data_IF_469827523425
#
_entry.id   IF_469827523425
#
_cell.length_a   1.000
_cell.length_b   1.000
_cell.length_c   1.000
_cell.angle_alpha   90.00
_cell.angle_beta   90.00
_cell.angle_gamma   90.00
#
_symmetry.space_group_name_H-M   'P 1'
#
loop_
_entity.id
_entity.type
_entity.pdbx_description
1 polymer ?
#
# COMPACT_ATOMS: atom_id res chain seq x y z
N UNK A 1 15.61 5.20 11.95
CA UNK A 1 15.83 4.26 11.22
C UNK A 1 15.91 4.81 10.40
N UNK A 2 16.47 3.86 9.22
CA UNK A 2 17.18 4.23 7.85
C UNK A 2 16.30 3.45 6.69
N UNK A 3 15.68 4.51 6.50
CA UNK A 3 14.60 4.32 4.98
C UNK A 3 15.13 3.89 4.38
N UNK A 4 14.54 3.63 2.96
CA UNK A 4 15.14 3.66 1.69
C UNK A 4 14.44 4.60 0.52
N UNK A 5 15.10 5.15 -0.45
CA UNK A 5 13.97 5.96 -1.19
C UNK A 5 13.76 5.72 -2.03
N UNK A 6 12.21 5.37 -2.53
CA UNK A 6 11.73 6.62 -2.27
C UNK A 6 11.11 5.86 -0.72
N UNK A 7 11.33 6.83 -0.07
CA UNK A 7 10.60 6.21 1.45
C UNK A 7 8.85 5.87 1.62
N UNK A 8 8.51 6.28 0.38
CA UNK A 8 6.74 6.23 0.26
C UNK A 8 6.45 4.82 0.12
N UNK A 9 7.12 4.41 -0.94
CA UNK A 9 6.83 3.23 -1.47
C UNK A 9 7.62 1.75 -1.51
N UNK A 10 9.44 2.15 -0.70
CA UNK A 10 10.21 1.15 -0.33
C UNK A 10 9.77 0.74 1.35
N UNK A 11 9.80 -0.46 1.45
CA UNK A 11 9.13 -0.85 2.99
C UNK A 11 9.86 -0.53 3.76
N UNK A 12 11.20 -1.26 3.56
CA UNK A 12 12.35 -1.59 4.29
C UNK A 12 12.70 -0.40 4.91
N UNK A 13 13.09 -0.66 6.20
CA UNK A 13 13.72 0.35 7.16
C UNK A 13 14.69 0.05 8.60
N UNK A 14 15.98 0.49 8.67
CA UNK A 14 16.81 -0.12 8.94
C UNK A 14 16.64 0.41 11.12
N UNK A 15 16.50 -0.61 11.78
CA UNK A 15 16.36 0.05 12.94
C UNK A 15 17.50 -0.43 14.06
N UNK A 16 18.47 0.64 14.01
CA UNK A 16 19.80 0.54 14.63
C UNK A 16 19.76 1.14 16.00
N UNK A 17 19.92 0.58 17.35
CA UNK A 17 20.33 1.50 18.53
C UNK A 17 21.88 1.48 18.72
N UNK A 18 22.12 2.60 18.97
CA UNK A 18 23.24 2.60 19.42
C UNK A 18 23.86 1.98 20.95
N UNK A 19 24.76 2.54 21.61
CA UNK A 19 25.22 1.44 23.22
C UNK A 19 24.11 2.29 24.14
N UNK A 20 24.30 3.55 23.90
CA UNK A 20 22.58 3.73 25.03
C UNK A 20 21.28 3.79 24.36
N UNK A 21 21.29 3.15 23.65
CA UNK A 21 19.91 2.70 22.80
C UNK A 21 19.18 1.52 24.09
N UNK A 22 18.13 1.31 24.51
CA UNK A 22 17.87 0.40 25.10
C UNK A 22 16.85 -0.66 24.43
N UNK A 23 16.78 -2.36 24.19
CA UNK A 23 16.30 -2.90 23.69
C UNK A 23 14.73 -2.39 23.66
N UNK A 24 14.15 -1.97 24.67
CA UNK A 24 12.40 -1.62 24.66
C UNK A 24 12.41 -0.28 23.63
N UNK A 25 13.43 0.40 23.58
CA UNK A 25 13.83 1.77 22.89
C UNK A 25 13.13 1.34 21.07
N UNK A 26 14.54 0.43 20.55
CA UNK A 26 14.42 0.15 19.37
C UNK A 26 13.30 -1.10 19.06
N UNK A 27 12.20 -2.06 19.81
CA UNK A 27 11.31 -2.45 19.61
C UNK A 27 10.00 -1.56 18.98
N UNK A 28 9.76 -0.28 20.43
CA UNK A 28 8.67 0.74 19.96
C UNK A 28 8.97 1.08 18.76
N UNK A 29 10.29 1.92 18.43
CA UNK A 29 10.66 2.14 17.01
C UNK A 29 10.06 1.00 15.67
N UNK A 30 10.72 0.27 16.04
CA UNK A 30 10.24 -0.60 14.87
C UNK A 30 8.21 -0.93 15.11
N UNK A 31 7.32 -0.86 16.36
CA UNK A 31 6.17 -1.03 16.01
C UNK A 31 5.57 0.56 15.39
N UNK A 32 6.43 1.56 15.28
CA UNK A 32 5.82 2.26 14.67
C UNK A 32 5.73 2.45 13.54
N UNK A 33 7.13 2.02 12.96
CA UNK A 33 7.51 2.12 11.59
C UNK A 33 7.16 0.81 10.90
N UNK A 34 6.68 -0.54 11.30
CA UNK A 34 5.22 -1.23 11.40
C UNK A 34 3.69 -1.07 10.92
N UNK A 35 3.52 0.22 12.19
CA UNK A 35 2.32 0.49 12.41
C UNK A 35 1.37 2.09 10.97
N UNK A 36 2.64 1.94 9.89
CA UNK A 36 2.79 3.22 8.70
C UNK A 36 3.24 2.00 7.62
N UNK A 37 2.90 0.62 7.53
CA UNK A 37 2.98 -0.25 6.64
C UNK A 37 5.12 -0.31 6.24
N UNK A 38 5.52 0.27 6.75
CA UNK A 38 7.22 -0.34 6.87
C UNK A 38 7.38 -1.73 7.15
N UNK A 39 8.34 -2.28 6.61
CA UNK A 39 8.93 -3.56 7.36
C UNK A 39 10.50 -3.52 8.27
N UNK A 40 10.19 -3.14 9.90
CA UNK A 40 11.81 -2.78 10.19
C UNK A 40 12.72 -4.10 10.28
N UNK A 41 13.60 -3.62 9.88
CA UNK A 41 15.33 -4.75 10.07
C UNK A 41 15.98 -4.11 11.31
N UNK A 42 15.63 -4.75 12.12
CA UNK A 42 16.34 -4.50 13.53
C UNK A 42 17.94 -5.41 13.77
N UNK A 43 18.57 -4.00 13.16
CA UNK A 43 20.02 -4.29 13.08
C UNK A 43 20.67 -4.63 15.02
N UNK A 44 21.65 -5.78 15.30
CA UNK A 44 21.91 -6.50 16.38
C UNK A 44 23.15 -5.43 16.98
N UNK A 45 24.05 -4.78 15.68
CA UNK A 45 24.80 -4.41 16.34
C UNK A 45 25.13 -2.80 15.35
N UNK A 46 25.26 -2.07 15.42
CA UNK A 46 25.76 -0.80 14.82
C UNK A 46 26.98 -0.99 13.91
N UNK A 47 27.26 -0.34 12.85
CA UNK A 47 28.01 -1.05 11.80
C UNK A 47 27.55 0.40 11.09
N UNK A 48 28.64 1.23 10.29
CA UNK A 48 29.18 1.96 9.63
C UNK A 48 28.62 1.42 8.26
N UNK A 49 27.86 2.61 7.70
CA UNK A 49 26.73 1.91 6.66
C UNK A 49 25.70 1.19 6.21
N UNK A 50 25.13 0.89 7.48
CA UNK A 50 24.09 -0.27 7.78
C UNK A 50 24.47 -1.95 7.14
N UNK A 51 23.82 -2.70 7.33
CA UNK A 51 23.42 -3.64 6.26
C UNK A 51 23.51 -3.10 4.99
N UNK A 52 22.00 -2.78 4.45
CA UNK A 52 22.09 -2.82 3.03
C UNK A 52 22.80 -1.99 1.83
N UNK A 53 23.36 -0.34 2.77
CA UNK A 53 24.25 0.36 1.48
C UNK A 53 25.62 -0.11 2.17
N UNK A 54 26.39 -1.38 2.95
CA UNK A 54 27.10 -2.13 2.62
C UNK A 54 27.34 -2.67 1.35
N UNK A 55 25.95 -3.49 1.79
CA UNK A 55 25.97 -4.55 0.29
C UNK A 55 25.63 -3.62 -1.17
N UNK A 56 25.06 -2.71 -0.97
CA UNK A 56 24.71 -1.85 -2.28
C UNK A 56 26.23 -1.18 -2.46
N UNK A 57 26.88 -0.45 -1.52
CA UNK A 57 28.97 -0.09 -1.99
C UNK A 57 29.58 -1.24 -2.24
N UNK A 58 29.14 -2.52 -2.01
CA UNK A 58 29.92 -3.49 -2.22
C UNK A 58 29.91 -4.13 -3.94
N UNK A 59 28.46 -3.82 -4.46
CA UNK A 59 28.41 -3.97 -5.94
C UNK A 59 28.77 -2.60 -6.87
N UNK A 60 28.80 -1.25 -5.76
CA UNK A 60 29.06 -0.34 -6.32
C UNK A 60 30.27 -0.13 -6.76
N UNK A 61 31.14 -0.60 -5.64
CA UNK A 61 32.77 -0.78 -6.10
C UNK A 61 33.36 -1.37 -7.26
N UNK A 62 32.70 -2.63 -7.48
CA UNK A 62 33.22 -3.57 -8.19
C UNK A 62 32.54 -3.13 -9.86
N UNK A 63 31.52 -2.35 -9.55
CA UNK A 63 31.00 -1.40 -11.02
C UNK A 63 31.84 -1.07 -11.58
N UNK A 64 32.26 0.23 -10.35
CA UNK A 64 33.58 0.82 -10.46
C UNK A 64 34.60 0.73 -11.22
N UNK A 65 35.18 -0.20 -10.74
CA UNK A 65 36.25 -1.25 -11.11
C UNK A 65 36.44 -1.62 -12.39
N UNK A 66 34.98 -2.13 -12.85
CA UNK A 66 34.83 -2.96 -14.15
C UNK A 66 34.77 -1.79 -15.38
N UNK A 67 34.26 -0.47 -15.15
CA UNK A 67 33.69 0.52 -15.70
C UNK A 67 35.67 1.19 -16.22
N UNK A 68 36.28 1.32 -15.01
CA UNK A 68 37.38 1.98 -15.17
C UNK A 68 38.80 1.24 -15.81
N UNK A 69 38.36 -0.48 -16.02
CA UNK A 69 39.16 -1.12 -16.46
C UNK A 69 38.59 -1.66 -18.10
N UNK A 70 37.77 -1.17 -18.29
CA UNK A 70 37.28 -1.08 -19.76
C UNK A 70 36.57 -2.50 -19.92
N UNK A 71 35.91 -3.55 -18.77
CA UNK A 71 35.39 -4.66 -18.69
C UNK A 71 33.33 -4.80 -19.42
N UNK A 72 33.13 -3.77 -19.02
CA UNK A 72 32.11 -3.29 -18.98
C UNK A 72 31.58 -1.54 -19.37
N UNK A 73 30.92 -1.76 -19.76
CA UNK A 73 30.25 -0.32 -19.78
C UNK A 73 28.53 -0.35 -18.66
N UNK A 74 28.34 1.16 -18.13
CA UNK A 74 27.42 1.81 -17.23
C UNK A 74 26.09 0.87 -17.56
N UNK A 75 26.09 0.78 -18.88
CA UNK A 75 24.73 0.13 -19.46
C UNK A 75 24.42 -1.34 -18.93
N UNK A 76 25.96 -2.29 -19.66
CA UNK A 76 26.05 -3.51 -19.42
C UNK A 76 25.78 -3.81 -18.32
N UNK A 77 26.73 -3.06 -16.83
CA UNK A 77 26.29 -3.63 -15.83
C UNK A 77 25.25 -3.45 -15.11
N UNK A 78 24.35 -2.30 -15.30
CA UNK A 78 22.69 -1.98 -15.11
C UNK A 78 21.94 -2.87 -15.61
N UNK A 79 22.14 -3.75 -17.29
CA UNK A 79 21.57 -5.15 -17.58
C UNK A 79 21.65 -6.10 -17.24
N UNK A 80 22.61 -6.12 -16.63
CA UNK A 80 23.21 -7.63 -15.88
C UNK A 80 22.57 -7.82 -14.56
N UNK A 81 21.72 -6.52 -14.24
CA UNK A 81 21.54 -6.49 -13.07
C UNK A 81 19.91 -6.86 -13.33
N UNK A 82 19.26 -6.08 -13.84
CA UNK A 82 18.01 -5.38 -14.38
C UNK A 82 17.74 -6.63 -14.96
N UNK A 83 18.39 -7.69 -15.98
CA UNK A 83 17.94 -9.19 -16.43
C UNK A 83 18.16 -10.59 -15.97
N UNK A 84 19.22 -9.90 -15.02
CA UNK A 84 19.16 -11.32 -14.20
C UNK A 84 19.47 -10.88 -12.58
N UNK A 85 20.21 -10.56 -12.00
CA UNK A 85 20.07 -11.33 -10.42
C UNK A 85 19.22 -10.42 -9.67
N UNK A 86 19.03 -8.90 -10.39
CA UNK A 86 18.06 -8.04 -9.98
C UNK A 86 16.32 -8.57 -9.62
N UNK A 87 16.24 -9.31 -10.59
CA UNK A 87 14.75 -9.73 -11.13
C UNK A 87 14.56 -11.05 -9.91
N UNK A 88 15.39 -11.69 -9.13
CA UNK A 88 15.37 -12.46 -8.53
C UNK A 88 15.57 -11.85 -6.81
N UNK A 89 16.15 -11.01 -7.27
CA UNK A 89 16.65 -10.15 -5.71
C UNK A 89 15.33 -9.07 -5.55
N UNK A 90 14.40 -8.93 -6.08
CA UNK A 90 13.32 -8.16 -6.08
C UNK A 90 12.67 -9.24 -4.88
N UNK A 91 12.59 -10.49 -4.72
CA UNK A 91 11.57 -11.01 -3.91
C UNK A 91 12.31 -12.32 -3.25
N UNK A 92 13.38 -12.46 -3.54
CA UNK A 92 14.49 -13.17 -2.65
C UNK A 92 15.65 -13.17 -2.39
N UNK A 93 16.33 -13.13 -1.46
CA UNK A 93 17.47 -12.43 -0.48
C UNK A 93 18.69 -13.37 -1.10
N UNK A 94 20.06 -12.81 -1.18
CA UNK A 94 21.21 -13.73 -1.70
C UNK A 94 21.43 -15.30 -0.93
N UNK A 95 21.68 -15.14 0.28
CA UNK A 95 21.45 -16.23 0.74
C UNK A 95 20.17 -17.16 0.41
N UNK A 96 19.21 -17.19 0.40
CA UNK A 96 18.29 -18.08 -0.04
C UNK A 96 17.77 -18.61 -1.22
N UNK A 97 17.98 -17.24 -2.44
CA UNK A 97 18.61 -17.54 -3.86
C UNK A 97 20.03 -18.75 -3.67
N UNK A 98 21.07 -18.57 -2.59
CA UNK A 98 22.12 -19.63 -3.16
C UNK A 98 22.04 -20.98 -2.17
N UNK A 99 20.78 -20.94 -1.45
CA UNK A 99 20.29 -22.33 -1.14
C UNK A 99 19.80 -23.46 -1.68
N UNK A 100 19.00 -22.66 -3.00
CA UNK A 100 17.88 -23.21 -3.61
C UNK A 100 19.45 -23.88 -4.84
N UNK A 101 20.19 -22.78 -4.88
CA UNK A 101 21.60 -23.07 -6.30
C UNK A 101 22.22 -24.95 -5.53
N UNK A 102 21.82 -24.90 -4.33
CA UNK A 102 22.96 -26.19 -3.74
C UNK A 102 21.74 -27.48 -3.79
N UNK A 103 20.58 -27.32 -4.61
CA UNK A 103 19.90 -28.63 -4.38
C UNK A 103 19.29 -28.54 -3.05
N UNK A 104 18.74 -29.86 -2.92
CA UNK A 104 18.09 -30.33 -2.04
C UNK A 104 19.33 -30.52 -0.35
N UNK A 105 20.20 -30.72 -0.95
CA UNK A 105 21.45 -30.19 -0.05
C UNK A 105 21.59 -29.34 0.62
N UNK A 106 21.00 -28.17 0.34
CA UNK A 106 20.88 -26.61 0.30
C UNK A 106 22.08 -26.37 0.59
N UNK A 107 22.68 -24.98 1.44
CA UNK A 107 23.20 -24.09 1.79
C UNK A 107 24.64 -24.83 1.78
N UNK A 108 25.06 -25.85 2.59
CA UNK A 108 26.13 -26.78 2.68
C UNK A 108 26.78 -27.26 1.46
N UNK A 109 25.39 -27.56 0.87
CA UNK A 109 26.51 -28.45 -0.29
C UNK A 109 26.75 -26.91 -1.97
N UNK A 110 26.02 -25.80 -1.55
CA UNK A 110 26.65 -24.71 -2.32
C UNK A 110 27.92 -24.20 -1.87
N UNK A 111 27.89 -24.10 -0.70
CA UNK A 111 29.35 -23.78 0.20
C UNK A 111 30.42 -25.09 -0.64
N UNK A 112 30.47 -26.38 -0.13
CA UNK A 112 31.01 -27.46 -0.82
C UNK A 112 31.67 -27.02 -1.85
N UNK A 113 30.74 -26.82 -3.25
CA UNK A 113 30.69 -26.60 -4.44
C UNK A 113 31.76 -25.38 -4.94
N UNK A 114 31.34 -24.31 -4.28
CA UNK A 114 31.75 -22.87 -4.52
C UNK A 114 32.63 -22.02 -3.41
N UNK A 115 32.39 -22.44 -2.17
CA UNK A 115 33.89 -22.09 -1.16
C UNK A 115 35.23 -21.80 -1.53
N UNK A 116 35.74 -22.87 -2.09
CA UNK A 116 37.01 -22.52 -2.66
C UNK A 116 36.99 -21.91 -3.68
N UNK A 117 35.51 -21.14 -4.30
CA UNK A 117 36.20 -20.01 -4.89
C UNK A 117 36.38 -18.47 -3.88
N UNK A 118 35.91 -18.41 -3.07
CA UNK A 118 35.93 -17.44 -1.99
C UNK A 118 37.40 -16.87 -2.51
N UNK A 119 38.34 -17.68 -2.00
CA UNK A 119 40.11 -17.75 -2.33
C UNK A 119 40.43 -16.53 -3.95
N UNK A 120 39.91 -16.85 -4.57
CA UNK A 120 39.74 -16.67 -6.07
C UNK A 120 39.53 -14.90 -6.33
N UNK A 121 40.61 -14.29 -6.78
CA UNK A 121 40.58 -13.13 -7.07
C UNK A 121 39.07 -12.45 -7.84
N UNK A 122 37.88 -13.17 -7.95
CA UNK A 122 37.15 -12.53 -8.86
C UNK A 122 36.56 -11.27 -9.07
N UNK A 123 36.64 -10.81 -7.39
CA UNK A 123 36.12 -9.69 -7.48
C UNK A 123 37.01 -8.59 -6.91
N UNK A 124 37.23 -7.27 -7.28
CA UNK A 124 37.92 -6.05 -7.16
C UNK A 124 37.53 -5.05 -6.07
N UNK A 125 36.08 -5.09 -5.57
CA UNK A 125 35.60 -4.26 -4.44
C UNK A 125 36.26 -4.07 -3.57
N UNK A 126 37.46 -4.06 -3.45
CA UNK A 126 38.52 -3.38 -2.32
C UNK A 126 39.59 -2.83 -3.15
N UNK A 127 39.80 -3.10 -4.40
CA UNK A 127 40.75 -2.58 -5.49
C UNK A 127 39.74 -1.21 -6.08
N UNK A 128 39.23 -0.48 -5.16
CA UNK A 128 38.73 0.94 -5.44
C UNK A 128 39.62 2.00 -6.38
N UNK A 129 38.88 2.45 -7.85
CA UNK A 129 39.52 2.99 -8.37
C UNK A 129 39.33 4.23 -8.10
N UNK A 130 40.82 5.13 -8.10
CA UNK A 130 41.04 7.00 -7.76
C UNK A 130 39.86 7.32 -8.78
N UNK A 131 39.18 8.00 -8.09
CA UNK A 131 37.93 8.77 -9.02
C UNK A 131 38.82 9.99 -9.77
N UNK A 132 39.65 9.53 -10.69
CA UNK A 132 40.06 10.72 -11.97
C UNK A 132 38.76 12.06 -12.79
N UNK A 133 39.72 12.55 -13.09
CA UNK A 133 38.92 13.29 -14.16
C UNK A 133 38.23 12.18 -15.41
N UNK A 134 39.01 11.54 -15.69
CA UNK A 134 38.72 10.68 -17.05
C UNK A 134 37.82 9.63 -16.71
N UNK A 135 37.83 9.03 -15.14
CA UNK A 135 36.94 7.86 -15.28
C UNK A 135 35.71 9.07 -14.48
N UNK A 136 35.95 10.10 -14.18
CA UNK A 136 34.34 11.02 -13.61
C UNK A 136 34.22 10.92 -14.58
N UNK A 137 34.50 11.93 -16.10
CA UNK A 137 33.88 11.63 -17.25
C UNK A 137 32.90 10.78 -17.87
N UNK A 138 33.69 9.51 -18.03
CA UNK A 138 33.90 8.53 -18.51
C UNK A 138 32.41 7.93 -18.18
N UNK A 139 32.12 7.80 -16.29
CA UNK A 139 30.84 7.81 -15.98
C UNK A 139 29.74 8.12 -16.29
N UNK A 140 29.89 10.08 -15.98
CA UNK A 140 28.99 10.88 -16.78
C UNK A 140 28.31 10.72 -18.05
N UNK A 141 29.34 10.35 -19.10
CA UNK A 141 29.03 10.70 -20.43
C UNK A 141 28.03 8.89 -20.66
N UNK A 142 28.72 7.93 -19.99
CA UNK A 142 27.84 6.75 -20.03
C UNK A 142 26.60 6.96 -19.79
N UNK A 143 26.63 7.24 -18.24
CA UNK A 143 25.05 7.59 -17.21
C UNK A 143 24.20 8.15 -18.11
N UNK A 144 24.52 9.77 -18.75
CA UNK A 144 23.87 10.75 -19.96
C UNK A 144 23.33 9.46 -21.25
N UNK A 145 24.31 8.46 -21.86
CA UNK A 145 23.78 8.13 -23.08
C UNK A 145 22.55 7.38 -22.04
N UNK A 146 22.66 6.92 -21.00
CA UNK A 146 21.72 5.70 -20.72
C UNK A 146 20.26 6.32 -20.67
N UNK A 147 20.62 7.43 -19.91
CA UNK A 147 19.45 8.03 -19.78
C UNK A 147 18.49 8.85 -21.28
N UNK A 148 19.59 9.16 -22.06
CA UNK A 148 18.78 9.49 -23.02
C UNK A 148 18.62 11.04 -22.80
N UNK A 149 17.21 11.10 -23.58
CA UNK A 149 16.23 12.22 -23.37
C UNK A 149 15.47 12.55 -21.93
N UNK A 150 15.50 11.50 -21.26
CA UNK A 150 14.25 11.67 -20.08
C UNK A 150 15.08 12.31 -19.30
N UNK A 151 14.30 13.31 -18.35
CA UNK A 151 14.10 14.20 -17.77
C UNK A 151 14.71 13.26 -15.93
N UNK A 152 14.70 13.67 -15.30
CA UNK A 152 14.65 12.75 -13.94
C UNK A 152 13.62 12.70 -13.17
N UNK A 153 12.91 13.50 -13.59
CA UNK A 153 11.27 13.31 -13.26
C UNK A 153 10.46 11.92 -13.59
N UNK A 154 11.07 11.84 -15.16
CA UNK A 154 10.38 10.96 -16.14
C UNK A 154 10.83 9.87 -15.05
N UNK A 155 12.30 9.21 -15.00
CA UNK A 155 12.88 8.54 -14.21
C UNK A 155 12.33 8.18 -13.43
N UNK A 156 12.28 8.89 -12.16
CA UNK A 156 11.63 9.04 -10.99
C UNK A 156 10.17 8.49 -11.03
N UNK A 157 9.77 8.34 -12.00
CA UNK A 157 7.72 7.86 -12.19
C UNK A 157 8.30 6.78 -12.56
N UNK A 158 9.04 6.62 -14.40
CA UNK A 158 9.18 5.10 -14.57
C UNK A 158 9.77 3.79 -13.45
N UNK A 159 10.91 4.37 -12.50
CA UNK A 159 11.50 3.85 -11.34
C UNK A 159 9.78 3.86 -10.23
N UNK A 160 9.25 4.53 -9.90
CA UNK A 160 7.85 3.93 -8.96
C UNK A 160 6.79 3.12 -9.88
N UNK A 161 6.97 3.20 -11.15
CA UNK A 161 5.26 2.69 -11.88
C UNK A 161 6.23 1.09 -11.51
N UNK A 162 7.92 0.84 -12.07
CA UNK A 162 8.32 -0.76 -12.06
C UNK A 162 8.33 -1.44 -10.44
N UNK A 163 8.41 -0.57 -9.80
CA UNK A 163 8.58 -0.78 -8.03
C UNK A 163 6.95 -1.46 -7.46
N UNK A 164 5.92 -0.55 -8.10
CA UNK A 164 5.01 -0.77 -7.70
C UNK A 164 4.11 -2.18 -8.80
N UNK A 165 4.18 -2.01 -9.70
CA UNK A 165 4.18 -3.36 -10.83
C UNK A 165 4.88 -4.58 -9.92
N UNK A 166 6.18 -4.31 -9.66
CA UNK A 166 7.03 -5.59 -8.64
C UNK A 166 6.24 -5.37 -7.49
N UNK A 167 5.56 -4.60 -6.61
CA UNK A 167 4.78 -5.25 -5.17
C UNK A 167 3.65 -6.09 -5.42
N UNK A 168 2.95 -4.78 -6.63
CA UNK A 168 1.50 -6.03 -6.90
C UNK A 168 1.45 -6.97 -7.38
N UNK A 169 2.60 -7.49 -7.95
CA UNK A 169 2.96 -8.82 -8.52
C UNK A 169 3.36 -10.17 -7.30
N UNK A 170 4.19 -9.23 -6.46
CA UNK A 170 4.33 -10.36 -5.03
C UNK A 170 3.47 -10.15 -4.37
N UNK A 171 2.20 -9.01 -4.40
CA UNK A 171 0.95 -9.26 -3.15
C UNK A 171 0.27 -10.80 -3.65
N UNK A 172 0.18 -10.65 -5.18
CA UNK A 172 -0.86 -12.45 -5.79
C UNK A 172 -0.19 -13.22 -5.18
N UNK A 173 0.76 -13.91 -4.85
CA UNK A 173 1.54 -14.65 -4.57
C UNK A 173 1.98 -14.49 -3.02
N UNK A 174 1.44 -13.60 -1.95
CA UNK A 174 1.79 -13.45 -0.74
C UNK A 174 3.35 -13.63 -0.44
N UNK A 175 4.17 -12.85 -0.79
CA UNK A 175 5.81 -13.21 -0.47
C UNK A 175 5.97 -11.61 -0.58
N UNK A 176 7.58 -11.65 -0.19
CA UNK A 176 8.36 -10.08 0.12
C UNK A 176 7.70 -9.41 0.08
N UNK A 177 8.00 -8.30 -0.93
CA UNK A 177 7.38 -7.06 -0.02
C UNK A 177 5.61 -7.22 -0.37
N UNK A 178 4.82 -8.20 -1.25
CA UNK A 178 3.77 -8.20 -1.53
C UNK A 178 2.80 -8.37 -0.14
N UNK A 179 3.55 -9.05 0.63
CA UNK A 179 3.14 -9.66 2.35
C UNK A 179 2.94 -8.33 2.70
N UNK A 180 3.95 -7.33 2.51
CA UNK A 180 4.10 -5.82 3.56
C UNK A 180 2.77 -5.68 3.06
N UNK A 181 3.15 -5.32 2.11
CA UNK A 181 1.70 -4.60 1.28
C UNK A 181 0.41 -5.09 1.93
N UNK A 182 0.21 -6.33 1.76
CA UNK A 182 -1.36 -7.20 1.85
C UNK A 182 -1.81 -6.95 3.49
N UNK A 183 -0.55 -7.09 4.38
CA UNK A 183 -0.65 -6.58 5.53
C UNK A 183 -1.18 -5.23 6.07
N UNK A 184 -0.28 -4.42 5.41
CA UNK A 184 -0.40 -2.95 5.57
C UNK A 184 -2.35 -2.33 5.52
N UNK A 185 -2.65 -3.07 3.80
CA UNK A 185 -3.94 -2.39 3.48
C UNK A 185 -4.96 -3.62 4.11
N UNK A 186 -4.41 -4.51 4.89
CA UNK A 186 -5.34 -5.12 5.87
C UNK A 186 -5.56 -4.59 7.31
N UNK A 187 -3.94 -4.05 7.71
CA UNK A 187 -3.89 -3.25 9.23
C UNK A 187 -5.36 -1.62 8.31
N UNK A 188 -5.13 -1.06 7.25
CA UNK A 188 -5.92 -0.36 6.96
C UNK A 188 -7.27 -0.01 6.97
N UNK A 189 -7.88 -1.15 6.81
CA UNK A 189 -9.06 -1.72 6.38
C UNK A 189 -9.80 -1.95 7.98
N UNK A 190 -9.18 -2.69 8.68
CA UNK A 190 -9.27 -2.82 10.38
C UNK A 190 -9.08 -1.89 11.15
N UNK A 191 -8.01 -0.40 10.57
CA UNK A 191 -8.41 0.62 11.12
C UNK A 191 -9.34 2.03 10.81
N UNK A 192 -9.87 1.05 9.68
CA UNK A 192 -11.20 1.43 9.26
C UNK A 192 -12.39 2.06 10.88
N UNK A 193 -12.70 3.54 11.04
CA UNK A 193 -13.51 3.77 11.95
C UNK A 193 -14.10 2.73 13.11
N UNK A 194 -12.75 2.63 13.75
CA UNK A 194 -13.13 1.89 14.99
C UNK A 194 -13.72 3.02 15.87
N UNK A 195 -15.35 2.66 16.14
CA UNK A 195 -16.00 3.28 16.83
C UNK A 195 -16.00 3.15 18.33
N UNK A 196 -15.25 3.93 19.30
CA UNK A 196 -15.57 3.72 20.53
C UNK A 196 -16.81 4.03 21.52
N UNK A 197 -17.78 4.89 20.87
CA UNK A 197 -18.60 5.08 21.47
C UNK A 197 -19.83 3.74 20.80
N UNK A 198 -20.90 4.16 21.55
CA UNK A 198 -22.24 3.15 21.57
C UNK A 198 -22.80 3.74 20.43
N UNK A 199 -22.94 3.26 19.39
CA UNK A 199 -23.23 3.85 18.16
C UNK A 199 -25.18 3.61 18.49
N UNK A 200 -25.51 4.74 18.10
CA UNK A 200 -27.04 4.77 18.27
C UNK A 200 -27.78 4.59 17.14
N UNK A 201 -28.30 3.10 16.84
CA UNK A 201 -29.15 2.50 16.21
C UNK A 201 -30.25 3.44 15.69
N UNK A 202 -30.60 4.11 16.49
CA UNK A 202 -32.38 4.71 16.20
C UNK A 202 -32.24 5.99 14.95
N UNK A 203 -30.78 6.67 14.57
CA UNK A 203 -30.43 7.46 13.93
C UNK A 203 -29.45 7.06 12.82
N UNK A 204 -29.51 7.61 11.46
CA UNK A 204 -28.67 7.36 10.72
C UNK A 204 -26.91 7.27 10.90
N UNK A 205 -26.44 6.11 10.74
CA UNK A 205 -25.17 5.77 11.54
C UNK A 205 -24.16 6.41 10.93
N UNK A 206 -22.97 7.30 11.83
CA UNK A 206 -22.41 8.57 11.90
C UNK A 206 -20.79 7.66 11.52
N UNK A 207 -20.87 6.93 10.70
CA UNK A 207 -19.46 5.95 10.75
C UNK A 207 -18.14 6.43 10.05
N UNK A 208 -18.12 8.15 9.38
CA UNK A 208 -16.70 8.30 9.26
C UNK A 208 -16.63 10.02 9.19
N UNK A 209 -15.34 10.03 9.55
CA UNK A 209 -15.10 11.41 9.79
C UNK A 209 -13.74 11.96 8.77
N UNK A 210 -13.76 13.26 8.37
CA UNK A 210 -12.72 13.64 7.18
C UNK A 210 -12.40 14.90 7.69
N UNK A 211 -11.17 15.38 7.92
CA UNK A 211 -11.05 16.74 6.98
C UNK A 211 -10.37 16.32 5.33
N UNK A 212 -10.96 17.33 4.90
CA UNK A 212 -10.61 17.69 3.37
C UNK A 212 -9.32 17.86 3.24
N UNK A 213 -8.28 17.09 2.58
CA UNK A 213 -6.93 17.33 2.65
C UNK A 213 -6.59 17.78 1.27
N UNK A 214 -5.78 18.92 1.21
CA UNK A 214 -5.23 19.85 0.00
C UNK A 214 -5.29 19.04 -1.37
N UNK A 215 -4.81 17.82 -1.15
CA UNK A 215 -4.74 17.21 -2.60
C UNK A 215 -6.38 16.81 -3.20
N UNK A 216 -7.17 16.87 -2.45
CA UNK A 216 -8.79 16.86 -2.82
C UNK A 216 -8.99 17.80 -3.53
N UNK A 217 -7.97 18.72 -3.50
CA UNK A 217 -8.75 20.32 -4.50
C UNK A 217 -8.51 20.02 -6.09
N UNK A 218 -9.60 20.93 -6.89
CA UNK A 218 -8.84 20.19 -8.26
C UNK A 218 -9.01 22.23 -8.22
N UNK A 219 -8.74 22.29 -9.71
CA UNK A 219 -8.43 23.68 -10.41
C UNK A 219 -9.73 24.66 -10.62
N UNK A 220 -10.90 24.40 -10.21
CA UNK A 220 -11.71 25.26 -9.66
C UNK A 220 -11.72 25.86 -7.82
N UNK A 221 -10.53 25.13 -7.35
CA UNK A 221 -10.76 25.71 -5.33
C UNK A 221 -11.53 24.80 -4.73
N UNK A 222 -12.21 23.68 -5.11
CA UNK A 222 -12.64 23.23 -4.40
C UNK A 222 -12.47 21.64 -4.72
N UNK A 223 -13.49 20.61 -3.60
CA UNK A 223 -12.85 19.36 -3.66
C UNK A 223 -13.05 18.82 -5.05
N UNK A 224 -12.54 17.84 -5.22
CA UNK A 224 -12.88 16.71 -6.75
C UNK A 224 -13.81 16.36 -6.47
N UNK A 225 -14.68 16.22 -7.60
CA UNK A 225 -16.18 15.34 -7.42
C UNK A 225 -16.59 13.95 -7.39
N UNK A 226 -14.91 13.49 -7.77
CA UNK A 226 -14.81 11.87 -7.76
C UNK A 226 -14.57 11.51 -5.85
N UNK A 227 -13.68 12.77 -5.16
CA UNK A 227 -13.78 12.74 -3.90
C UNK A 227 -14.86 12.36 -3.04
N UNK A 228 -16.01 12.89 -3.23
CA UNK A 228 -16.88 12.57 -2.45
C UNK A 228 -17.36 11.22 -2.80
N UNK A 229 -17.51 10.60 -3.46
CA UNK A 229 -17.56 9.21 -4.33
C UNK A 229 -16.77 8.57 -3.08
N UNK A 230 -15.11 8.64 -3.39
CA UNK A 230 -14.23 8.10 -2.33
C UNK A 230 -14.36 8.06 -0.66
N UNK A 231 -15.12 9.00 -0.11
CA UNK A 231 -15.61 9.25 1.04
C UNK A 231 -16.36 8.50 1.61
N UNK A 232 -17.99 8.18 0.31
CA UNK A 232 -19.24 7.73 0.31
C UNK A 232 -18.68 6.21 0.50
N UNK A 233 -18.01 5.91 -0.10
CA UNK A 233 -17.20 4.32 -0.47
C UNK A 233 -16.25 3.59 1.05
N UNK A 234 -15.53 4.24 1.75
CA UNK A 234 -15.16 4.64 2.86
C UNK A 234 -15.95 4.41 4.01
N UNK A 235 -17.06 5.31 4.27
CA UNK A 235 -17.94 5.16 4.98
C UNK A 235 -18.68 3.71 4.96
N UNK A 236 -19.36 3.40 3.88
CA UNK A 236 -19.33 2.02 2.88
C UNK A 236 -18.60 1.04 4.03
N UNK A 237 -17.20 0.91 3.44
CA UNK A 237 -16.60 0.26 4.05
C UNK A 237 -16.54 -0.36 5.87
N UNK A 238 -17.02 1.01 6.15
CA UNK A 238 -17.07 1.30 7.76
C UNK A 238 -18.08 0.30 8.22
N UNK A 239 -19.71 0.88 7.30
CA UNK A 239 -20.84 -0.17 8.03
C UNK A 239 -20.71 -1.46 7.34
N UNK A 240 -19.73 -1.87 6.68
CA UNK A 240 -19.13 -3.11 6.39
C UNK A 240 -18.64 -3.92 7.77
N UNK A 241 -17.36 -3.06 8.35
CA UNK A 241 -16.61 -3.60 9.28
C UNK A 241 -17.84 -3.51 10.46
N UNK A 242 -18.48 -2.64 10.67
CA UNK A 242 -19.22 -2.50 11.74
C UNK A 242 -20.48 -3.69 11.93
N UNK A 243 -20.59 -3.94 10.78
CA UNK A 243 -22.01 -5.15 10.79
C UNK A 243 -21.41 -6.24 10.61
N UNK A 244 -19.90 -6.54 10.82
CA UNK A 244 -19.40 -7.64 11.33
C UNK A 244 -18.31 -8.46 10.25
N UNK A 245 -17.85 -7.77 9.16
CA UNK A 245 -17.10 -7.79 8.15
C UNK A 245 -16.05 -7.60 8.38
N UNK A 246 -15.22 -8.16 9.37
CA UNK A 246 -13.62 -8.20 9.84
C UNK A 246 -12.87 -8.90 8.87
N UNK A 247 -11.54 -8.62 9.23
CA UNK A 247 -10.59 -9.48 8.43
C UNK A 247 -10.71 -11.12 8.51
N UNK A 248 -11.07 -11.60 9.00
CA UNK A 248 -11.84 -13.08 9.70
C UNK A 248 -12.94 -12.98 8.14
N UNK A 249 -14.04 -12.45 8.58
CA UNK A 249 -14.43 -13.02 7.35
C UNK A 249 -14.37 -12.72 5.80
N UNK A 250 -13.64 -11.43 5.55
CA UNK A 250 -13.01 -11.52 4.34
C UNK A 250 -12.05 -13.21 3.59
N UNK A 251 -10.98 -13.25 5.00
CA UNK A 251 -10.18 -14.88 4.65
C UNK A 251 -11.00 -15.64 4.44
N UNK A 252 -12.52 -15.43 4.74
CA UNK A 252 -13.92 -17.11 4.63
C UNK A 252 -13.62 -17.21 3.45
N UNK A 253 -13.44 -16.01 2.53
CA UNK A 253 -13.77 -15.87 1.01
C UNK A 253 -14.96 -15.34 0.55
N UNK A 254 -15.54 -14.49 1.48
CA UNK A 254 -16.95 -13.84 1.34
C UNK A 254 -16.71 -12.23 1.43
N UNK A 255 -17.51 -11.56 0.59
CA UNK A 255 -17.12 -10.18 0.58
C UNK A 255 -18.52 -9.37 -0.13
N UNK A 256 -18.25 -8.20 -0.16
CA UNK A 256 -19.74 -7.35 -0.44
C UNK A 256 -18.85 -6.50 -1.72
N UNK A 257 -19.48 -7.03 -2.72
CA UNK A 257 -19.50 -5.75 -4.05
C UNK A 257 -20.20 -4.80 -4.24
N UNK A 258 -19.88 -3.69 -4.41
CA UNK A 258 -20.84 -2.17 -4.91
C UNK A 258 -21.29 -2.69 -6.42
N UNK A 259 -22.36 -2.78 -6.66
CA UNK A 259 -22.79 -2.89 -7.78
C UNK A 259 -23.66 -1.65 -8.86
N UNK A 260 -23.90 -0.76 -8.07
CA UNK A 260 -24.76 0.50 -8.90
C UNK A 260 -24.25 1.45 -7.04
N UNK A 261 -24.21 2.48 -8.17
CA UNK A 261 -24.23 3.87 -6.89
C UNK A 261 -24.75 4.97 -7.95
N UNK A 262 -25.33 5.83 -7.10
CA UNK A 262 -26.08 7.08 -7.23
C UNK A 262 -25.44 8.47 -6.34
N UNK A 263 -24.55 9.36 -6.61
CA UNK A 263 -24.26 10.48 -5.92
C UNK A 263 -24.81 11.74 -6.52
N UNK A 264 -25.17 13.08 -5.74
CA UNK A 264 -25.86 13.90 -5.74
C UNK A 264 -24.36 14.85 -4.83
N UNK A 265 -24.33 15.95 -6.36
CA UNK A 265 -23.76 16.86 -5.25
C UNK A 265 -24.33 18.43 -4.95
N UNK A 266 -24.35 18.52 -4.16
CA UNK A 266 -25.45 19.66 -3.01
C UNK A 266 -24.75 21.29 -2.90
N UNK A 267 -23.60 20.64 -2.18
CA UNK A 267 -22.81 21.72 -1.91
C UNK A 267 -21.67 21.87 -1.76
N UNK A 268 -20.29 22.52 -2.11
CA UNK A 268 -19.36 23.05 -2.44
C UNK A 268 -18.51 22.47 -0.42
N UNK A 269 -17.56 21.82 -0.69
CA UNK A 269 -16.68 21.98 0.28
C UNK A 269 -15.22 22.26 -0.18
N UNK A 270 -14.30 22.49 1.01
CA UNK A 270 -12.68 23.20 0.63
C UNK A 270 -11.78 22.62 1.11
N UNK A 271 -10.24 22.45 1.21
CA UNK A 271 -9.36 22.40 1.98
C UNK A 271 -9.72 22.70 3.28
N UNK A 272 -9.55 21.70 4.21
CA UNK A 272 -9.59 21.83 5.56
C UNK A 272 -10.74 22.01 6.18
N UNK A 273 -12.48 21.75 5.66
CA UNK A 273 -13.46 21.58 5.95
C UNK A 273 -13.75 19.80 6.53
N UNK A 274 -14.48 20.22 7.71
CA UNK A 274 -14.54 18.82 8.24
C UNK A 274 -15.93 18.30 8.23
N UNK A 275 -15.67 16.90 7.23
CA UNK A 275 -16.98 16.45 7.32
C UNK A 275 -17.13 15.04 7.71
N UNK A 276 -17.88 14.73 8.16
CA UNK A 276 -18.54 13.33 8.74
C UNK A 276 -19.93 13.23 7.71
N UNK A 277 -19.48 11.96 8.08
CA UNK A 277 -20.67 10.74 6.81
C UNK A 277 -21.55 10.18 7.61
N UNK A 278 -22.62 9.86 7.33
CA UNK A 278 -23.73 9.50 8.34
C UNK A 278 -24.05 8.51 7.11
N UNK A 279 -24.57 7.15 7.85
CA UNK A 279 -25.17 6.06 6.54
C UNK A 279 -26.24 5.16 6.81
N UNK A 280 -27.50 5.00 6.12
CA UNK A 280 -28.31 4.50 6.17
C UNK A 280 -28.87 3.14 5.44
N UNK A 281 -29.21 2.27 6.09
CA UNK A 281 -29.64 1.01 5.76
C UNK A 281 -31.40 1.33 5.11
N UNK A 282 -31.43 1.11 3.80
CA UNK A 282 -32.49 1.32 2.98
C UNK A 282 -33.34 0.28 3.04
N UNK A 283 -32.45 -0.96 2.62
CA UNK A 283 -32.91 -2.42 2.05
C UNK A 283 -32.36 -3.48 2.58
N UNK A 284 -32.32 -4.82 2.94
CA UNK A 284 -31.72 -5.86 2.42
C UNK A 284 -32.47 -7.01 2.24
N UNK A 285 -32.10 -8.04 1.66
CA UNK A 285 -32.41 -9.29 1.67
C UNK A 285 -31.43 -10.13 1.99
N UNK A 286 -31.44 -11.62 1.46
CA UNK A 286 -30.22 -12.33 1.96
C UNK A 286 -28.86 -12.55 1.70
N UNK A 287 -28.69 -11.60 0.22
CA UNK A 287 -27.68 -11.39 -0.54
C UNK A 287 -27.36 -10.30 -1.08
N UNK A 288 -28.06 -9.02 -0.89
CA UNK A 288 -28.28 -7.53 -1.54
C UNK A 288 -28.46 -6.50 0.01
N UNK A 289 -27.65 -5.55 -0.41
CA UNK A 289 -27.65 -4.27 0.67
C UNK A 289 -28.15 -2.79 -0.55
N UNK A 290 -29.09 -1.98 -0.05
CA UNK A 290 -29.00 -0.73 -0.23
C UNK A 290 -28.24 0.41 1.28
N UNK A 291 -27.56 0.91 0.85
CA UNK A 291 -27.25 2.11 1.65
C UNK A 291 -27.50 3.31 0.91
N UNK A 292 -27.79 4.21 2.17
CA UNK A 292 -27.63 5.42 1.51
C UNK A 292 -27.05 6.10 2.81
N UNK A 293 -26.08 7.29 1.82
CA UNK A 293 -24.93 8.09 2.20
C UNK A 293 -25.40 9.44 2.28
N UNK A 294 -24.99 10.45 3.58
CA UNK A 294 -24.96 11.88 3.84
C UNK A 294 -23.84 12.29 4.14
N UNK A 295 -23.32 13.07 3.36
CA UNK A 295 -21.95 14.20 4.06
C UNK A 295 -22.28 15.08 4.55
N UNK A 296 -22.18 15.59 5.30
CA UNK A 296 -22.10 16.65 5.91
C UNK A 296 -21.01 17.47 6.47
N UNK A 297 -21.10 19.04 6.48
CA UNK A 297 -19.96 20.08 7.07
C UNK A 297 -20.55 19.88 8.67
N UNK A 298 -19.45 19.55 9.33
CA UNK A 298 -19.25 19.52 10.98
C UNK A 298 -19.56 21.09 11.58
N UNK A 299 -19.71 21.92 10.87
CA UNK A 299 -19.81 23.30 11.53
C UNK A 299 -20.98 23.55 11.58
N UNK A 300 -22.02 23.02 10.14
CA UNK A 300 -23.34 23.75 10.28
C UNK A 300 -24.72 22.71 10.15
N UNK A 301 -24.03 21.11 10.24
CA UNK A 301 -24.59 19.82 9.54
C UNK A 301 -25.63 20.30 8.13
N UNK A 302 -24.45 21.20 7.04
CA UNK A 302 -25.23 21.03 6.00
C UNK A 302 -24.63 20.17 5.08
N UNK A 303 -25.69 19.35 4.37
CA UNK A 303 -25.28 18.20 3.21
C UNK A 303 -24.37 18.42 2.12
N UNK A 304 -23.28 18.58 1.98
CA UNK A 304 -22.53 18.74 0.49
C UNK A 304 -22.73 17.74 -0.26
N UNK A 305 -23.08 16.43 -0.28
CA UNK A 305 -23.46 15.26 -1.18
C UNK A 305 -24.14 14.35 -0.59
N UNK A 306 -24.50 13.57 -1.32
CA UNK A 306 -25.23 12.08 -0.97
C UNK A 306 -24.79 10.79 -1.98
N UNK A 307 -24.68 9.73 -1.73
CA UNK A 307 -24.78 8.77 -2.24
C UNK A 307 -25.61 7.66 -1.87
N UNK A 308 -26.23 7.25 -2.92
CA UNK A 308 -26.85 5.59 -2.27
C UNK A 308 -25.88 4.45 -3.52
N UNK A 309 -26.20 3.44 -2.89
CA UNK A 309 -25.18 2.40 -3.15
C UNK A 309 -25.96 1.04 -3.13
N UNK A 310 -25.78 -0.10 -4.49
CA UNK A 310 -26.09 -1.34 -3.84
C UNK A 310 -25.20 -2.48 -4.18
N UNK A 311 -25.24 -2.56 -3.39
CA UNK A 311 -24.19 -3.73 -2.60
C UNK A 311 -24.48 -5.28 -2.72
N UNK A 312 -24.04 -6.16 -3.61
CA UNK A 312 -24.19 -7.38 -3.40
C UNK A 312 -23.22 -8.01 -2.81
N UNK A 313 -23.96 -9.04 -2.08
CA UNK A 313 -22.17 -10.42 -1.05
C UNK A 313 -22.31 -11.54 -2.15
N UNK A 314 -20.66 -11.54 -1.93
CA UNK A 314 -19.92 -12.74 -3.13
C UNK A 314 -19.60 -13.53 -2.19
N UNK A 315 -19.54 -14.85 -2.87
CA UNK A 315 -18.19 -16.05 -2.42
C UNK A 315 -16.85 -15.83 -3.26
N UNK A 316 -16.26 -15.23 -2.80
CA UNK A 316 -14.54 -14.85 -4.00
C UNK A 316 -14.42 -16.20 -4.47
N UNK A 317 -14.47 -17.51 -3.83
CA UNK A 317 -13.45 -18.07 -4.00
C UNK A 317 -14.61 -18.74 -5.82
N UNK A 318 -15.38 -18.61 -5.80
CA UNK A 318 -16.46 -18.99 -7.33
C UNK A 318 -16.93 -17.69 -8.26
N UNK A 319 -16.44 -16.48 -7.25
CA UNK A 319 -17.04 -15.42 -8.10
C UNK A 319 -18.33 -15.20 -8.27
N UNK A 320 -19.27 -15.48 -7.33
CA UNK A 320 -20.98 -15.28 -7.53
C UNK A 320 -21.57 -14.83 -6.31
N UNK A 321 -22.58 -14.57 -6.64
CA UNK A 321 -23.39 -13.54 -5.15
C UNK A 321 -23.76 -14.85 -4.78
N UNK A 322 -23.91 -14.84 -3.29
CA UNK A 322 -23.92 -16.08 -2.13
C UNK A 322 -24.51 -15.27 -1.16
N UNK A 323 -25.40 -16.23 -0.45
CA UNK A 323 -25.95 -15.60 0.42
C UNK A 323 -24.99 -15.15 2.06
N UNK A 324 -25.54 -13.91 2.64
CA UNK A 324 -24.70 -13.49 4.04
C UNK A 324 -24.47 -14.51 4.80
N UNK A 325 -23.60 -14.26 5.44
CA UNK A 325 -23.45 -15.45 6.73
C UNK A 325 -24.92 -14.73 8.09
N UNK A 326 -25.06 -16.03 8.76
CA UNK A 326 -26.07 -15.72 9.36
C UNK A 326 -26.12 -14.54 10.98
N UNK A 327 -24.87 -14.31 11.12
CA UNK A 327 -24.26 -13.10 11.83
C UNK A 327 -24.35 -11.39 11.51
N UNK A 328 -24.39 -11.83 9.95
CA UNK A 328 -24.31 -10.43 9.59
C UNK A 328 -26.10 -10.26 9.06
N UNK A 329 -26.51 -10.72 8.79
CA UNK A 329 -28.20 -11.14 8.28
C UNK A 329 -28.85 -10.88 9.14
N UNK A 330 -27.80 -11.26 11.01
CA UNK A 330 -29.24 -10.73 12.14
C UNK A 330 -28.67 -9.36 12.76
N UNK A 331 -27.17 -8.96 12.44
CA UNK A 331 -27.19 -7.13 12.63
C UNK A 331 -28.02 -6.34 11.63
N UNK A 332 -27.92 -6.73 10.11
CA UNK A 332 -28.61 -6.14 9.37
C UNK A 332 -30.45 -5.90 9.69
N UNK A 333 -30.87 -7.07 9.94
CA UNK A 333 -32.25 -7.45 10.90
C UNK A 333 -31.97 -5.80 12.05
N UNK A 334 -31.60 -5.87 12.86
CA UNK A 334 -31.71 -5.39 13.97
C UNK A 334 -31.55 -4.06 13.70
N UNK A 335 -30.35 -3.38 12.41
CA UNK A 335 -30.24 -1.89 11.89
C UNK A 335 -31.63 -1.46 11.29
N UNK A 336 -32.24 -2.61 10.28
CA UNK A 336 -33.40 -2.35 9.23
C UNK A 336 -34.53 -2.01 10.22
N UNK A 337 -34.59 -2.79 11.39
CA UNK A 337 -36.15 -2.55 12.27
C UNK A 337 -36.18 -0.88 12.74
N UNK A 338 -34.98 -0.43 13.10
CA UNK A 338 -34.74 1.27 13.54
C UNK A 338 -34.54 1.99 12.73
N UNK A 339 -34.58 1.84 11.41
CA UNK A 339 -34.03 2.34 10.30
C UNK A 339 -35.32 2.56 9.41
N UNK A 340 -36.05 1.60 9.53
CA UNK A 340 -37.67 1.41 8.98
C UNK A 340 -37.96 2.52 9.66
N UNK A 341 -38.31 3.27 11.02
CA UNK A 341 -38.75 4.42 11.51
C UNK A 341 -38.38 5.96 10.83
N UNK A 342 -37.09 5.90 10.17
CA UNK A 342 -36.45 6.81 9.49
C UNK A 342 -37.16 7.59 8.71
N UNK A 343 -37.50 9.06 8.30
CA UNK A 343 -37.69 9.53 6.74
C UNK A 343 -36.83 9.20 5.66
N UNK A 344 -37.40 8.43 4.50
CA UNK A 344 -36.40 7.86 3.42
C UNK A 344 -36.03 9.73 3.18
N UNK A 345 -34.50 9.24 2.94
CA UNK A 345 -33.78 10.65 2.14
C UNK A 345 -34.38 11.03 0.88
N UNK A 346 -34.39 12.65 0.99
CA UNK A 346 -35.02 12.96 -0.51
C UNK A 346 -33.76 12.75 -1.35
N UNK A 347 -32.86 12.14 -1.89
CA UNK A 347 -31.95 12.41 -3.32
C UNK A 347 -32.36 10.63 -3.28
N UNK A 348 -32.89 9.33 -2.23
CA UNK A 348 -32.89 8.53 -2.34
C UNK A 348 -33.69 8.18 -3.63
N UNK A 349 -33.45 6.82 -4.51
CA UNK A 349 -34.30 6.62 -6.07
C UNK A 349 -34.26 7.14 -7.18
N UNK A 350 -33.54 8.91 -6.88
CA UNK A 350 -33.73 9.20 -7.69
C UNK A 350 -32.54 8.95 -8.74
N UNK A 351 -33.25 9.72 -10.21
CA UNK A 351 -32.46 9.47 -11.62
C UNK A 351 -32.22 10.68 -12.00
N UNK A 352 -31.32 10.59 -12.73
CA UNK A 352 -31.26 11.85 -14.03
C UNK A 352 -31.68 11.49 -15.11
N UNK A 353 -32.55 13.03 -14.79
CA UNK A 353 -33.37 13.23 -16.41
C UNK A 353 -34.42 14.27 -16.05
N UNK A 354 -35.08 14.95 -16.89
CA UNK A 354 -35.86 16.04 -17.45
C UNK A 354 -37.07 15.79 -16.23
N UNK A 355 -37.62 16.88 -15.06
CA UNK A 355 -38.46 16.77 -14.38
C UNK A 355 -39.83 16.31 -15.39
N UNK A 356 -40.75 15.32 -15.24
CA UNK A 356 -41.89 15.28 -16.23
C UNK A 356 -42.53 15.69 -15.25
#
# INVERSE_FOLDING_TARGET
GHPFNPVYLLPLVEVCGGSLTSAAAADRAAEVYASIGMRPLRLRKEIDGFVADRLLEALWREALWMVNDGVATAAEIDDAIRFGAGLRWSFMGTFLVYRIAGGEAGMRHFMAQFGPTLQWPWTKLMDVPELTDELLDTIVDQSDAQAGTATIRELEVLRDDCLIAVMQGLRTVGYGAGEVLDAYERQLFDRGFRTTDDIDLTGPLRLHKRSVPTEWVDYNGHTNDSRYMQLSSEAGDHFLNFIGMDAAYLESGRSFFTVESHVNYLAQSRAGDQLYVTVQLMSHDAKRMRLFTSMHRADDDSVVATAEHMMLHVDTKIDRAAPMAPAISAKLDEIAAHHALLPAPRQAGRAIGQPR
#
